data_IF_799953347969
#
_entry.id   IF_799953347969
#
_cell.length_a   1.000
_cell.length_b   1.000
_cell.length_c   1.000
_cell.angle_alpha   90.00
_cell.angle_beta   90.00
_cell.angle_gamma   90.00
#
_symmetry.space_group_name_H-M   'P 1'
#
loop_
_entity.id
_entity.type
_entity.pdbx_description
1 polymer ?
#
# COMPACT_ATOMS: atom_id res chain seq x y z
N UNK A 1 -36.90 -21.36 11.66
CA UNK A 1 -36.77 -22.44 12.18
C UNK A 1 -35.22 -23.17 11.98
N UNK A 2 -34.29 -23.82 12.46
CA UNK A 2 -33.50 -24.09 12.80
C UNK A 2 -32.23 -22.92 11.56
N UNK A 3 -30.94 -23.01 12.42
CA UNK A 3 -30.03 -22.88 13.46
C UNK A 3 -28.89 -22.44 13.81
N UNK A 4 -28.36 -22.01 14.53
CA UNK A 4 -27.30 -21.48 15.26
C UNK A 4 -26.13 -21.63 14.27
N UNK A 5 -25.08 -20.51 14.51
CA UNK A 5 -24.27 -20.29 14.98
C UNK A 5 -22.50 -20.61 15.21
N UNK A 6 -21.64 -19.23 14.91
CA UNK A 6 -20.22 -20.00 14.56
C UNK A 6 -19.30 -20.62 15.83
N UNK A 7 -18.26 -21.35 15.44
CA UNK A 7 -17.10 -21.45 15.96
C UNK A 7 -15.73 -21.77 15.44
N UNK A 8 -14.86 -21.37 15.95
CA UNK A 8 -13.70 -21.07 16.79
C UNK A 8 -12.61 -20.81 17.00
N UNK A 9 -11.29 -20.31 16.87
CA UNK A 9 -10.15 -20.24 17.61
C UNK A 9 -8.93 -20.67 16.66
N UNK A 10 -8.01 -20.42 16.57
CA UNK A 10 -7.17 -19.57 17.50
C UNK A 10 -5.75 -19.55 17.17
N UNK A 11 -4.88 -18.25 17.32
CA UNK A 11 -3.80 -17.83 16.94
C UNK A 11 -3.13 -16.59 17.44
N UNK A 12 -3.54 -16.33 19.08
CA UNK A 12 -2.78 -15.17 20.03
C UNK A 12 -1.66 -16.45 20.73
N UNK A 13 -0.73 -15.53 21.53
CA UNK A 13 -0.37 -13.59 20.92
C UNK A 13 1.36 -13.71 21.44
N UNK A 14 1.77 -12.64 21.25
CA UNK A 14 3.10 -12.11 21.30
C UNK A 14 3.29 -10.84 21.92
N UNK A 15 3.07 -11.04 23.31
CA UNK A 15 3.47 -9.73 24.28
C UNK A 15 5.06 -9.67 24.49
N UNK A 16 5.21 -8.57 25.17
CA UNK A 16 6.73 -8.05 25.89
C UNK A 16 7.50 -7.77 24.39
N UNK A 17 8.61 -6.61 25.11
CA UNK A 17 9.20 -5.85 25.92
C UNK A 17 8.92 -4.46 26.22
N UNK A 18 8.99 -4.06 27.35
CA UNK A 18 8.57 -2.70 28.02
C UNK A 18 9.72 -2.21 28.43
N UNK A 19 10.56 -1.17 28.05
CA UNK A 19 11.82 -1.02 29.28
C UNK A 19 11.18 0.33 29.67
N UNK A 20 11.45 0.75 30.76
CA UNK A 20 10.92 1.67 31.38
C UNK A 20 11.27 1.25 32.79
N UNK A 21 12.78 1.52 32.87
CA UNK A 21 12.90 1.84 34.36
C UNK A 21 14.79 2.00 34.86
N UNK A 22 15.07 2.85 35.77
CA UNK A 22 16.10 3.85 36.04
C UNK A 22 17.16 2.90 36.92
N UNK A 23 18.47 3.81 37.42
CA UNK A 23 19.00 3.63 38.55
C UNK A 23 19.08 5.29 39.05
N UNK A 24 19.26 5.10 40.60
CA UNK A 24 19.73 5.84 41.45
C UNK A 24 20.87 5.76 42.30
N UNK A 25 22.01 6.15 42.27
CA UNK A 25 22.93 7.19 43.56
C UNK A 25 24.11 6.29 44.39
N UNK A 26 24.67 7.26 45.00
CA UNK A 26 25.54 7.32 46.12
C UNK A 26 26.70 6.31 46.30
N UNK A 27 27.90 6.33 47.05
CA UNK A 27 28.84 7.51 47.48
C UNK A 27 30.32 7.24 47.56
N UNK A 28 30.95 8.15 48.02
CA UNK A 28 32.22 8.36 48.61
C UNK A 28 33.44 9.43 48.07
N UNK A 29 33.93 10.01 49.47
CA UNK A 29 34.90 10.46 49.93
C UNK A 29 35.79 9.51 50.82
N UNK A 30 37.23 9.83 51.64
CA UNK A 30 38.20 10.46 50.55
C UNK A 30 39.71 9.53 50.61
N UNK A 31 40.40 9.38 50.59
CA UNK A 31 41.27 10.23 52.20
C UNK A 31 42.94 11.10 51.70
N UNK A 32 43.19 12.18 52.09
CA UNK A 32 44.22 12.03 53.47
C UNK A 32 45.28 13.15 52.27
N UNK A 33 46.73 13.06 52.70
CA UNK A 33 47.97 13.93 52.49
C UNK A 33 49.50 12.64 52.13
N UNK A 34 50.40 13.67 52.56
CA UNK A 34 51.45 13.54 53.31
C UNK A 34 52.20 15.08 53.16
N UNK A 35 52.92 15.12 54.23
CA UNK A 35 53.81 16.67 54.52
C UNK A 35 55.70 15.70 53.99
N UNK A 36 56.68 16.79 54.12
CA UNK A 36 57.84 16.61 54.98
C UNK A 36 58.80 17.36 54.05
N UNK A 37 59.65 17.94 54.13
CA UNK A 37 60.34 18.57 55.32
C UNK A 37 61.86 19.29 55.12
N UNK A 38 62.22 20.08 55.91
CA UNK A 38 63.78 20.55 56.22
C UNK A 38 64.45 21.84 55.32
N UNK A 39 65.46 22.28 55.98
CA UNK A 39 66.30 22.94 57.27
C UNK A 39 67.40 23.82 56.25
N UNK A 40 68.12 25.08 57.08
CA UNK A 40 67.75 25.71 58.76
C UNK A 40 69.67 26.20 58.94
N UNK A 41 69.73 26.77 60.25
CA UNK A 41 71.20 27.17 60.66
C UNK A 41 71.54 28.62 60.13
N UNK A 42 72.40 29.93 60.79
CA UNK A 42 72.77 30.45 62.15
C UNK A 42 73.41 31.37 62.35
N UNK A 43 73.82 32.54 63.28
CA UNK A 43 73.98 32.36 64.64
C UNK A 43 75.05 32.74 65.72
N UNK A 44 74.59 33.53 66.85
CA UNK A 44 75.93 34.40 67.36
C UNK A 44 76.50 35.93 67.12
N UNK A 45 77.39 36.47 67.96
CA UNK A 45 77.44 36.72 69.49
C UNK A 45 78.14 37.80 69.88
N UNK A 46 77.80 38.54 71.14
CA UNK A 46 78.83 38.70 72.24
C UNK A 46 80.10 40.32 72.46
N UNK A 47 79.86 40.93 73.40
CA UNK A 47 81.55 41.62 74.57
C UNK A 47 81.74 42.87 74.61
N UNK A 48 82.79 43.12 75.87
CA UNK A 48 82.82 44.75 76.68
C UNK A 48 84.15 44.74 77.36
N UNK A 49 84.64 45.00 78.26
CA UNK A 49 84.63 47.10 78.64
C UNK A 49 85.97 46.99 79.54
N UNK A 50 85.99 48.37 80.35
CA UNK A 50 86.72 49.13 81.53
C UNK A 50 88.53 49.42 81.40
N UNK A 51 89.16 50.57 82.41
CA UNK A 51 88.71 52.06 83.29
C UNK A 51 89.91 52.26 84.34
N UNK A 52 89.68 53.76 84.87
CA UNK A 52 90.40 54.26 85.97
C UNK A 52 91.60 54.95 86.62
N UNK A 53 91.98 56.02 87.46
CA UNK A 53 92.10 56.63 88.86
C UNK A 53 94.09 56.73 89.02
N UNK A 54 94.45 57.76 90.12
CA UNK A 54 95.70 58.18 90.59
C UNK A 54 96.19 59.66 91.60
N UNK A 55 97.11 59.91 92.79
CA UNK A 55 97.07 61.50 93.37
C UNK A 55 99.23 61.70 93.89
N UNK A 56 98.98 62.47 95.53
CA UNK A 56 100.56 63.41 95.93
C UNK A 56 101.34 63.36 96.94
N UNK A 57 102.05 63.80 98.30
CA UNK A 57 102.39 65.47 98.80
C UNK A 57 103.32 65.87 99.26
N UNK A 58 103.98 67.18 100.16
CA UNK A 58 105.27 67.67 100.62
C UNK A 58 105.50 68.20 102.53
N UNK A 59 106.87 69.06 102.52
CA UNK A 59 107.63 69.25 104.30
C UNK A 59 107.55 71.10 105.08
N UNK A 60 109.06 71.51 105.36
CA UNK A 60 110.00 71.76 106.56
C UNK A 60 110.02 72.84 107.35
N UNK A 61 111.22 72.84 108.60
CA UNK A 61 111.58 74.41 109.87
C UNK A 61 113.38 74.71 110.47
N UNK A 62 112.96 75.95 111.19
CA UNK A 62 114.45 76.11 111.75
C UNK A 62 114.58 77.01 113.48
N UNK A 63 115.22 77.61 114.33
CA UNK A 63 116.87 78.11 114.66
C UNK A 63 116.78 79.12 116.45
N UNK A 64 118.14 79.84 116.68
CA UNK A 64 118.92 80.07 117.64
C UNK A 64 119.53 81.74 118.13
N UNK A 65 120.01 81.67 119.69
CA UNK A 65 120.64 83.35 119.78
C UNK A 65 121.91 83.28 121.20
N UNK A 66 122.67 84.58 121.94
CA UNK A 66 123.56 84.76 122.61
C UNK A 66 123.80 86.07 123.77
N UNK A 67 124.93 86.91 125.00
CA UNK A 67 125.81 87.12 126.11
C UNK A 67 126.50 88.42 126.66
N UNK A 68 126.38 88.74 127.42
CA UNK A 68 127.86 89.99 127.73
C UNK A 68 127.90 90.40 129.37
N UNK A 69 127.48 91.45 129.85
CA UNK A 69 127.82 92.47 131.49
C UNK A 69 126.70 92.37 132.27
N UNK A 70 127.09 93.14 133.03
CA UNK A 70 126.19 93.46 134.45
C UNK A 70 124.53 93.22 133.70
N UNK A 71 123.50 92.67 134.00
CA UNK A 71 122.56 92.34 132.84
C UNK A 71 121.07 92.96 133.19
N UNK A 72 121.26 94.09 134.00
CA UNK A 72 119.79 94.57 134.34
C UNK A 72 120.29 95.81 134.38
N UNK A 73 121.17 96.43 135.44
CA UNK A 73 121.42 97.83 135.71
C UNK A 73 123.03 98.86 135.05
N UNK A 74 123.60 97.81 134.31
CA UNK A 74 124.56 98.16 133.49
C UNK A 74 126.00 98.32 134.74
N UNK A 75 125.85 98.09 135.83
CA UNK A 75 126.46 98.57 136.79
C UNK A 75 127.96 97.57 136.57
N UNK A 76 129.22 98.18 137.03
CA UNK A 76 130.58 97.30 137.11
C UNK A 76 130.03 95.73 138.09
N UNK A 77 130.49 94.71 137.52
CA UNK A 77 130.28 93.77 138.78
C UNK A 77 132.03 93.98 139.49
N UNK A 78 131.39 93.48 141.29
CA UNK A 78 132.33 93.44 142.22
C UNK A 78 133.61 92.33 141.99
N UNK A 79 134.96 92.48 141.97
CA UNK A 79 136.09 91.41 141.70
C UNK A 79 135.47 89.77 142.31
N UNK A 80 135.29 89.12 141.26
CA UNK A 80 134.99 87.88 142.05
C UNK A 80 135.79 87.17 141.93
N UNK A 81 136.45 86.00 142.89
CA UNK A 81 137.36 85.29 142.99
C UNK A 81 137.19 83.45 142.73
N UNK A 82 135.76 83.59 141.90
CA UNK A 82 134.94 81.98 141.71
C UNK A 82 135.11 82.18 140.26
N UNK A 83 135.20 81.23 139.69
CA UNK A 83 135.12 80.44 138.61
C UNK A 83 134.15 80.24 137.42
N UNK A 84 132.88 81.30 138.29
CA UNK A 84 131.79 81.85 137.47
C UNK A 84 131.01 83.13 137.57
N UNK A 85 131.48 84.19 136.45
CA UNK A 85 131.13 85.44 136.10
C UNK A 85 129.75 85.82 137.47
N UNK A 86 129.67 86.44 137.90
CA UNK A 86 127.97 86.91 138.64
C UNK A 86 127.35 87.77 137.14
N UNK A 87 126.25 87.32 137.53
CA UNK A 87 125.79 88.40 135.36
C UNK A 87 124.99 89.60 136.27
N UNK A 88 124.44 89.63 137.79
CA UNK A 88 123.78 90.65 138.91
C UNK A 88 125.02 90.90 140.19
N UNK A 89 124.43 92.41 140.03
CA UNK A 89 125.47 93.17 141.23
C UNK A 89 124.86 92.95 142.75
N UNK A 90 123.71 91.99 142.63
CA UNK A 90 122.67 92.12 144.20
C UNK A 90 121.53 91.18 143.69
N UNK A 91 120.48 90.35 144.66
CA UNK A 91 119.75 89.44 144.09
C UNK A 91 118.04 90.30 143.66
N UNK A 92 118.19 91.79 144.73
CA UNK A 92 117.17 92.57 144.22
C UNK A 92 117.26 92.70 142.65
N UNK A 93 118.22 93.10 141.78
CA UNK A 93 118.55 93.20 140.70
C UNK A 93 117.63 91.82 139.89
N UNK A 94 118.40 90.71 140.30
CA UNK A 94 118.34 89.51 139.62
C UNK A 94 116.70 89.28 139.71
N UNK A 95 115.75 90.08 140.69
CA UNK A 95 114.57 89.81 141.19
C UNK A 95 113.78 90.67 140.00
N UNK A 96 113.99 92.08 140.14
CA UNK A 96 113.60 92.66 138.91
C UNK A 96 113.70 92.19 137.59
N UNK A 97 115.24 91.79 137.13
CA UNK A 97 114.99 91.07 136.01
C UNK A 97 114.60 90.04 135.60
N UNK A 98 113.92 89.34 136.46
CA UNK A 98 113.26 88.20 136.50
C UNK A 98 111.39 88.96 136.37
N UNK A 99 111.01 89.86 137.08
CA UNK A 99 109.96 90.54 136.54
C UNK A 99 109.83 90.86 135.12
N UNK A 100 110.54 91.61 134.56
CA UNK A 100 110.86 92.19 133.46
C UNK A 100 110.40 91.12 132.36
N UNK A 101 111.29 90.09 131.76
CA UNK A 101 111.00 89.22 131.43
C UNK A 101 110.11 88.49 131.25
N UNK A 102 109.34 87.92 132.41
CA UNK A 102 107.49 87.76 132.25
C UNK A 102 106.89 88.57 131.73
N UNK A 103 107.10 90.13 131.87
CA UNK A 103 105.73 90.99 131.36
C UNK A 103 106.39 91.11 129.90
N UNK A 104 107.52 90.70 129.36
CA UNK A 104 107.87 90.66 128.04
C UNK A 104 107.47 89.49 127.33
N UNK A 105 107.52 87.92 128.22
CA UNK A 105 106.94 87.05 127.47
C UNK A 105 105.33 87.46 127.68
N UNK A 106 104.78 87.90 128.34
CA UNK A 106 103.26 88.11 128.17
C UNK A 106 102.51 88.95 127.28
N UNK A 107 103.66 89.99 126.99
CA UNK A 107 103.11 90.70 125.23
C UNK A 107 103.44 90.09 124.21
N UNK A 108 104.49 89.06 124.30
CA UNK A 108 105.05 88.35 123.30
C UNK A 108 103.54 87.40 122.27
N UNK A 109 103.34 86.80 123.56
CA UNK A 109 102.23 85.94 123.57
C UNK A 109 100.77 86.42 122.98
N UNK A 110 100.57 87.50 123.15
CA UNK A 110 99.29 88.40 123.35
C UNK A 110 99.53 88.68 122.00
N UNK A 111 100.44 89.50 121.46
CA UNK A 111 100.68 89.94 120.06
C UNK A 111 100.12 88.83 118.98
N UNK A 112 101.00 87.61 119.12
CA UNK A 112 100.74 86.48 118.33
C UNK A 112 99.34 85.99 118.26
N UNK A 113 98.76 85.97 119.58
CA UNK A 113 97.14 85.64 119.46
C UNK A 113 96.44 87.29 118.37
N UNK A 114 96.85 87.97 118.62
CA UNK A 114 95.76 88.98 118.22
C UNK A 114 96.10 88.85 116.05
N UNK A 115 97.40 88.75 115.94
CA UNK A 115 97.74 88.37 114.69
C UNK A 115 97.33 87.33 114.05
N UNK A 116 97.21 86.41 114.51
CA UNK A 116 96.57 84.82 114.15
C UNK A 116 94.63 84.90 114.18
N UNK A 117 94.56 85.87 115.03
CA UNK A 117 92.70 86.32 115.13
C UNK A 117 92.70 86.85 113.40
N UNK A 118 93.31 87.82 112.37
CA UNK A 118 93.02 88.39 111.81
C UNK A 118 92.95 87.51 110.68
N UNK A 119 93.78 86.87 110.14
CA UNK A 119 93.95 86.26 108.97
C UNK A 119 92.82 84.49 108.76
N UNK A 120 92.32 84.11 109.85
CA UNK A 120 91.08 83.72 110.34
C UNK A 120 90.34 84.57 109.76
N UNK A 121 89.74 85.94 109.60
CA UNK A 121 88.55 86.60 109.05
C UNK A 121 88.81 86.70 108.01
N UNK A 122 89.91 87.00 107.14
CA UNK A 122 89.82 86.84 105.64
C UNK A 122 89.26 86.02 105.20
N UNK A 123 89.72 84.41 105.56
CA UNK A 123 89.71 83.37 104.99
C UNK A 123 88.29 82.76 104.38
N UNK A 124 87.27 83.56 105.52
CA UNK A 124 85.91 83.13 105.90
C UNK A 124 84.84 83.23 104.28
N UNK A 125 84.76 84.90 103.86
CA UNK A 125 84.36 85.00 102.76
C UNK A 125 84.53 84.46 101.91
N UNK A 126 85.89 84.26 101.45
CA UNK A 126 86.26 82.78 100.21
C UNK A 126 85.52 81.52 100.11
N UNK A 127 85.25 81.01 101.60
CA UNK A 127 84.46 79.74 101.20
C UNK A 127 83.22 79.98 101.26
N UNK A 128 82.81 80.50 101.26
CA UNK A 128 81.27 80.75 101.16
C UNK A 128 80.88 81.30 99.21
N UNK A 129 81.88 82.74 98.84
CA UNK A 129 82.05 82.54 97.72
C UNK A 129 82.36 80.85 96.89
N UNK A 130 83.37 80.72 96.98
CA UNK A 130 83.53 78.81 96.54
C UNK A 130 82.48 78.23 96.33
N UNK A 131 81.71 77.96 97.30
CA UNK A 131 80.32 77.16 97.51
C UNK A 131 79.50 77.48 96.85
N UNK A 132 79.28 78.81 96.85
CA UNK A 132 77.96 79.77 96.26
C UNK A 132 78.27 78.82 94.65
N UNK A 133 79.90 79.15 93.66
CA UNK A 133 80.31 78.67 92.75
C UNK A 133 79.95 77.32 92.29
N UNK A 134 80.05 76.25 92.79
CA UNK A 134 80.10 74.88 92.70
C UNK A 134 78.25 74.74 92.70
N UNK A 135 77.64 75.32 93.51
CA UNK A 135 76.37 75.19 93.83
C UNK A 135 75.75 75.19 92.26
N UNK A 136 75.90 76.74 91.97
CA UNK A 136 76.03 77.38 90.25
C UNK A 136 76.11 76.41 89.12
N UNK A 137 77.65 75.67 89.70
CA UNK A 137 77.69 74.49 88.66
C UNK A 137 76.65 73.57 88.40
N UNK A 138 76.33 73.00 89.47
CA UNK A 138 75.36 72.01 88.81
C UNK A 138 74.09 72.25 88.84
N UNK A 139 73.40 73.42 89.03
CA UNK A 139 72.36 73.64 88.41
C UNK A 139 72.40 73.67 86.66
N UNK A 140 73.43 74.14 86.31
CA UNK A 140 73.70 74.30 84.63
C UNK A 140 74.44 73.14 84.61
N UNK A 141 74.94 71.83 84.86
CA UNK A 141 74.88 70.56 84.32
C UNK A 141 73.64 69.74 84.57
N UNK A 142 72.68 70.01 85.80
CA UNK A 142 71.59 69.36 85.36
C UNK A 142 70.38 69.96 84.64
N UNK A 143 70.77 71.54 84.12
CA UNK A 143 69.99 71.80 83.03
C UNK A 143 70.39 71.46 81.55
N UNK A 144 72.06 71.14 81.80
CA UNK A 144 72.21 70.84 79.90
C UNK A 144 71.92 69.44 79.75
N UNK A 145 72.33 68.42 80.84
CA UNK A 145 71.55 67.30 80.99
C UNK A 145 70.16 66.78 80.73
N UNK A 146 68.91 67.06 81.55
CA UNK A 146 67.92 67.04 81.51
C UNK A 146 67.38 68.17 79.74
N UNK A 147 68.30 69.00 79.21
CA UNK A 147 67.93 69.85 77.96
C UNK A 147 68.77 69.20 77.05
N UNK A 148 69.48 67.69 77.13
CA UNK A 148 70.07 66.60 76.24
C UNK A 148 68.94 65.42 75.90
N UNK A 149 68.14 64.84 77.15
CA UNK A 149 68.04 63.67 77.63
C UNK A 149 66.18 64.36 76.05
N UNK A 150 65.86 65.55 76.61
CA UNK A 150 64.42 65.84 76.41
C UNK A 150 64.87 66.24 74.40
N UNK A 151 66.08 66.30 74.18
CA UNK A 151 65.95 66.38 72.78
C UNK A 151 66.75 65.08 72.04
N UNK A 152 67.09 64.10 72.93
CA UNK A 152 67.47 62.49 72.43
C UNK A 152 65.53 61.64 72.68
N UNK A 153 64.75 62.09 73.53
CA UNK A 153 63.39 61.73 73.62
C UNK A 153 62.56 62.25 72.34
N UNK A 154 62.78 63.22 72.20
CA UNK A 154 62.20 64.39 70.72
C UNK A 154 62.40 63.29 69.47
N UNK A 155 63.63 63.27 69.04
CA UNK A 155 64.27 62.42 68.17
C UNK A 155 63.75 61.07 68.06
N UNK A 156 63.77 60.75 69.18
CA UNK A 156 63.31 59.23 69.04
C UNK A 156 61.81 58.84 69.23
N UNK A 157 61.40 59.75 69.69
CA UNK A 157 59.50 59.72 69.23
C UNK A 157 59.63 59.69 67.25
N UNK A 158 59.75 61.33 67.16
CA UNK A 158 59.99 61.72 65.40
C UNK A 158 60.16 60.40 64.81
N UNK A 159 61.35 60.11 65.19
CA UNK A 159 61.87 58.55 64.37
C UNK A 159 61.43 57.47 63.78
N UNK A 160 60.39 57.39 65.18
CA UNK A 160 59.24 56.34 65.57
C UNK A 160 58.02 56.84 64.90
N UNK A 161 57.38 57.59 64.69
CA UNK A 161 56.34 57.91 64.27
C UNK A 161 56.81 58.15 62.35
N UNK A 162 58.12 58.47 61.72
CA UNK A 162 58.81 58.07 60.09
C UNK A 162 58.46 56.52 60.62
N UNK A 163 58.60 55.88 61.46
CA UNK A 163 58.57 54.39 61.09
C UNK A 163 57.02 53.84 61.26
N UNK A 164 56.06 54.69 61.95
CA UNK A 164 54.99 54.18 61.31
C UNK A 164 54.33 54.09 60.13
N UNK A 165 54.42 55.42 59.69
CA UNK A 165 54.01 56.26 58.53
C UNK A 165 54.46 55.62 57.18
N UNK A 166 56.02 55.50 57.24
CA UNK A 166 56.47 54.21 56.07
C UNK A 166 56.62 52.30 56.26
N UNK A 167 55.80 52.03 57.25
CA UNK A 167 54.86 51.12 57.35
C UNK A 167 53.55 50.92 56.32
N UNK A 168 52.91 52.21 57.23
CA UNK A 168 51.13 52.33 56.62
C UNK A 168 51.32 52.72 54.90
N UNK A 169 52.34 53.44 54.54
CA UNK A 169 52.43 53.51 53.37
C UNK A 169 52.92 52.11 52.33
N UNK A 170 53.37 51.50 52.75
CA UNK A 170 54.19 49.71 52.18
C UNK A 170 52.76 49.23 52.62
N UNK A 171 51.91 49.17 53.24
CA UNK A 171 50.71 48.56 53.31
C UNK A 171 49.70 48.56 52.56
N UNK A 172 49.65 50.03 52.25
CA UNK A 172 48.77 50.73 50.94
C UNK A 172 49.26 50.33 49.77
N UNK A 173 50.67 50.60 49.46
CA UNK A 173 51.09 49.97 48.17
C UNK A 173 51.00 48.72 47.69
N UNK A 174 51.04 47.49 48.97
CA UNK A 174 50.76 46.46 49.07
C UNK A 174 49.19 46.16 48.41
N UNK A 175 48.02 46.66 49.10
CA UNK A 175 46.94 46.96 49.04
C UNK A 175 47.00 47.09 47.37
N UNK A 176 47.09 48.32 47.36
CA UNK A 176 46.86 48.88 45.41
C UNK A 176 47.54 47.76 44.41
N UNK A 177 48.53 47.04 45.07
CA UNK A 177 49.12 45.93 43.95
C UNK A 177 48.56 45.20 44.02
N UNK A 178 47.77 44.14 45.22
CA UNK A 178 46.51 43.18 45.15
C UNK A 178 45.43 43.85 44.25
N UNK A 179 44.90 44.87 44.17
CA UNK A 179 43.75 45.40 43.71
C UNK A 179 44.53 45.21 41.98
N UNK A 180 45.09 45.97 41.66
CA UNK A 180 45.90 45.59 40.16
C UNK A 180 45.39 44.74 39.54
N UNK A 181 46.31 43.17 40.28
CA UNK A 181 46.28 41.47 40.25
C UNK A 181 44.51 41.09 39.85
N UNK A 182 44.42 41.70 41.07
CA UNK A 182 42.63 41.23 41.08
C UNK A 182 42.17 41.52 39.81
N UNK A 183 42.24 43.13 39.58
CA UNK A 183 41.58 43.42 38.23
C UNK A 183 42.20 42.96 37.05
N UNK A 184 43.15 42.90 36.88
CA UNK A 184 43.39 42.07 35.74
C UNK A 184 43.28 40.76 35.84
N UNK A 185 43.08 39.84 36.48
CA UNK A 185 42.39 38.72 36.41
C UNK A 185 41.41 38.26 36.12
N UNK A 186 40.42 39.44 36.40
CA UNK A 186 38.94 39.87 35.93
C UNK A 186 38.76 39.73 34.87
N UNK A 187 39.58 40.92 34.18
CA UNK A 187 39.56 41.06 32.96
C UNK A 187 39.86 39.61 32.02
N UNK A 188 40.55 39.69 32.11
CA UNK A 188 41.32 37.85 31.84
C UNK A 188 40.39 37.31 31.57
N UNK A 189 39.55 36.92 32.98
CA UNK A 189 38.45 35.99 33.06
C UNK A 189 36.97 36.38 32.27
N UNK A 190 37.16 37.35 32.11
CA UNK A 190 35.79 38.19 31.81
C UNK A 190 35.79 38.11 29.74
N UNK A 191 36.99 38.63 29.19
CA UNK A 191 37.81 38.33 27.80
C UNK A 191 37.15 36.66 27.94
N UNK A 192 37.84 35.71 28.70
CA UNK A 192 37.52 33.84 28.04
C UNK A 192 36.19 33.75 28.37
N UNK A 193 35.04 34.18 28.94
CA UNK A 193 34.07 34.08 29.11
C UNK A 193 33.47 34.69 28.04
N UNK A 194 33.57 36.03 27.41
CA UNK A 194 33.19 36.78 26.44
C UNK A 194 33.78 35.78 24.97
N UNK A 195 34.85 35.16 24.90
CA UNK A 195 35.45 34.30 23.54
C UNK A 195 34.34 33.13 23.82
N UNK A 196 34.49 32.57 24.92
CA UNK A 196 33.47 31.06 24.91
C UNK A 196 31.46 31.55 24.90
N UNK A 197 31.53 32.82 24.72
CA UNK A 197 30.30 33.28 24.65
C UNK A 197 30.13 33.65 22.98
N UNK A 198 31.06 34.22 22.56
CA UNK A 198 31.57 34.67 20.89
C UNK A 198 31.16 33.22 20.45
N UNK A 199 32.34 32.11 20.52
CA UNK A 199 32.33 30.62 20.02
C UNK A 199 30.85 29.72 20.01
N UNK A 200 30.03 30.21 21.17
CA UNK A 200 28.93 29.12 21.32
C UNK A 200 27.91 30.05 20.44
N UNK A 201 27.75 31.34 20.40
CA UNK A 201 26.62 32.16 19.20
C UNK A 201 27.10 31.54 18.10
N UNK A 202 28.70 31.50 17.37
CA UNK A 202 28.94 31.23 16.54
C UNK A 202 28.65 29.59 15.92
N UNK A 203 29.02 28.55 16.80
CA UNK A 203 28.63 27.74 16.77
C UNK A 203 26.84 27.39 16.25
N UNK A 204 25.95 28.27 17.39
CA UNK A 204 24.32 28.14 17.44
C UNK A 204 24.36 28.45 16.24
N UNK A 205 24.38 29.75 15.55
CA UNK A 205 24.56 29.99 13.95
C UNK A 205 25.13 28.85 13.05
N UNK A 206 26.27 28.08 12.84
CA UNK A 206 26.67 27.37 12.00
C UNK A 206 25.54 26.01 12.43
N UNK A 207 24.93 25.45 13.64
CA UNK A 207 24.41 24.62 13.71
C UNK A 207 22.47 24.75 12.90
N UNK A 208 22.50 26.21 13.42
CA UNK A 208 21.15 26.94 12.61
C UNK A 208 21.25 26.81 10.81
N UNK A 209 22.20 26.99 10.50
CA UNK A 209 22.37 27.37 8.96
C UNK A 209 22.64 25.79 8.68
N UNK A 210 23.40 24.63 9.33
CA UNK A 210 23.18 23.42 8.65
C UNK A 210 21.82 22.44 8.98
N UNK A 211 21.04 22.92 10.26
CA UNK A 211 19.40 22.23 9.77
C UNK A 211 18.77 23.45 8.72
N UNK A 212 18.83 24.53 8.74
CA UNK A 212 18.20 25.41 7.71
C UNK A 212 18.73 25.01 6.04
N UNK A 213 19.98 24.14 5.70
CA UNK A 213 20.37 23.86 4.86
C UNK A 213 19.50 21.71 4.20
N UNK A 214 19.75 21.54 6.16
CA UNK A 214 19.28 19.84 5.66
C UNK A 214 17.76 20.15 5.26
N UNK A 215 16.93 20.83 6.46
CA UNK A 215 15.64 21.29 6.34
C UNK A 215 14.85 21.29 4.51
N UNK A 216 15.89 22.40 3.99
CA UNK A 216 15.77 23.03 2.77
C UNK A 216 15.87 21.78 1.74
N UNK A 217 17.17 21.00 1.71
CA UNK A 217 17.69 19.51 1.25
C UNK A 217 16.13 18.52 1.58
N UNK A 218 15.67 18.31 2.38
CA UNK A 218 14.54 17.31 2.94
C UNK A 218 13.20 17.90 2.48
N UNK A 219 12.56 18.74 1.98
CA UNK A 219 12.02 19.66 1.40
C UNK A 219 11.61 19.78 -0.23
N UNK A 220 12.91 19.47 -0.42
CA UNK A 220 13.30 19.72 -2.37
C UNK A 220 13.13 18.09 -2.55
N UNK A 221 13.55 17.23 -1.73
CA UNK A 221 13.71 15.47 -1.97
C UNK A 221 12.06 15.35 -1.47
N UNK A 222 11.49 15.79 -0.55
CA UNK A 222 9.91 15.12 -0.34
C UNK A 222 9.08 16.26 -1.43
N UNK A 223 9.18 17.37 -2.24
CA UNK A 223 9.16 17.74 -3.15
C UNK A 223 8.84 17.13 -4.57
N UNK A 224 10.35 16.75 -4.86
CA UNK A 224 10.35 15.15 -5.68
C UNK A 224 9.59 14.03 -5.45
N UNK A 225 9.68 13.12 -4.30
CA UNK A 225 8.89 12.48 -4.43
C UNK A 225 7.46 12.86 -4.50
N UNK A 226 6.55 13.77 -3.95
CA UNK A 226 5.74 14.14 -4.26
C UNK A 226 5.27 14.69 -5.61
N UNK A 227 6.17 15.28 -6.26
CA UNK A 227 6.06 15.50 -7.46
C UNK A 227 5.92 13.94 -8.81
N UNK A 228 6.23 13.11 -8.10
CA UNK A 228 6.41 11.95 -8.74
C UNK A 228 5.92 10.89 -8.31
N UNK A 229 5.25 10.80 -7.03
CA UNK A 229 3.84 10.44 -6.53
C UNK A 229 2.45 10.76 -7.72
N UNK A 230 2.79 12.06 -7.60
CA UNK A 230 1.32 12.80 -8.62
C UNK A 230 1.64 11.92 -9.86
N UNK A 231 2.62 11.94 -10.57
CA UNK A 231 2.64 11.69 -12.10
C UNK A 231 2.81 10.20 -11.78
N UNK A 232 2.81 9.46 -10.93
CA UNK A 232 2.46 8.23 -11.14
C UNK A 232 0.68 7.80 -10.68
N UNK A 233 0.32 9.00 -10.13
CA UNK A 233 -1.43 8.95 -9.54
C UNK A 233 -2.15 9.38 -10.82
N UNK A 234 -1.39 9.89 -12.02
CA UNK A 234 -2.15 10.62 -13.37
C UNK A 234 -1.79 9.25 -14.28
N UNK A 235 -0.50 8.78 -14.26
CA UNK A 235 -0.48 7.38 -15.31
C UNK A 235 -1.55 6.41 -14.62
N UNK A 236 -1.86 6.14 -13.41
CA UNK A 236 -2.71 5.46 -13.36
C UNK A 236 -4.46 5.61 -13.33
N UNK A 237 -4.72 6.75 -13.23
CA UNK A 237 -5.95 7.65 -13.64
C UNK A 237 -6.20 7.10 -15.35
N UNK A 238 -4.87 7.72 -15.87
CA UNK A 238 -5.41 7.18 -17.42
C UNK A 238 -5.10 5.77 -17.84
N UNK A 239 -4.59 5.04 -17.21
CA UNK A 239 -4.63 3.54 -17.50
C UNK A 239 -6.14 3.17 -16.65
N UNK A 240 -6.42 3.38 -15.85
CA UNK A 240 -7.66 3.16 -15.36
C UNK A 240 -8.93 3.56 -16.40
N UNK A 241 -8.68 4.80 -16.86
CA UNK A 241 -9.32 5.71 -18.06
C UNK A 241 -9.53 4.58 -19.06
N UNK A 242 -8.82 4.02 -19.58
CA UNK A 242 -8.43 3.36 -20.58
C UNK A 242 -8.74 2.38 -20.80
N UNK A 243 -8.44 1.63 -19.65
CA UNK A 243 -8.94 0.06 -19.23
C UNK A 243 -10.43 0.57 -19.44
N UNK A 244 -11.39 1.28 -18.86
CA UNK A 244 -12.71 1.42 -18.46
C UNK A 244 -13.41 1.83 -20.11
N UNK A 245 -12.34 2.18 -20.99
CA UNK A 245 -12.59 3.01 -22.02
C UNK A 245 -13.02 1.11 -22.85
N UNK A 246 -11.77 0.55 -22.96
CA UNK A 246 -11.65 -0.95 -23.34
C UNK A 246 -12.92 -2.05 -22.90
N UNK A 247 -13.31 -1.93 -22.14
CA UNK A 247 -14.30 -2.37 -21.30
C UNK A 247 -15.52 -1.94 -21.90
N UNK A 248 -16.18 -0.19 -22.18
CA UNK A 248 -17.15 0.23 -22.78
C UNK A 248 -17.02 0.11 -24.42
N UNK A 249 -15.27 -0.41 -24.93
CA UNK A 249 -15.58 -1.06 -26.44
C UNK A 249 -16.12 -2.65 -26.38
N UNK A 250 -15.58 -3.11 -26.05
CA UNK A 250 -15.51 -4.33 -25.73
C UNK A 250 -17.63 -5.13 -25.40
N UNK A 251 -18.02 -4.12 -24.67
CA UNK A 251 -19.44 -4.74 -24.29
C UNK A 251 -20.65 -4.26 -24.89
N UNK A 252 -20.06 -3.17 -26.01
CA UNK A 252 -20.66 -2.40 -27.66
C UNK A 252 -20.30 -4.07 -28.29
N UNK A 253 -19.46 -4.58 -29.08
CA UNK A 253 -18.99 -5.31 -29.61
C UNK A 253 -19.40 -6.49 -29.26
N UNK A 254 -19.38 -6.62 -28.19
CA UNK A 254 -20.36 -7.92 -27.58
C UNK A 254 -21.80 -8.19 -27.83
N UNK A 255 -22.36 -7.11 -27.74
CA UNK A 255 -23.86 -6.85 -27.99
C UNK A 255 -24.12 -6.85 -29.58
N UNK A 256 -23.06 -6.35 -30.21
CA UNK A 256 -23.51 -6.25 -31.40
C UNK A 256 -23.15 -7.84 -32.35
N UNK A 257 -22.04 -8.53 -31.35
CA UNK A 257 -22.12 -10.09 -31.52
C UNK A 257 -23.27 -10.81 -31.39
N UNK A 258 -23.86 -10.49 -30.14
CA UNK A 258 -24.68 -11.10 -29.86
C UNK A 258 -26.20 -10.63 -30.40
N UNK A 259 -26.51 -9.62 -30.95
CA UNK A 259 -27.78 -9.43 -31.99
C UNK A 259 -27.49 -10.50 -33.32
N UNK A 260 -26.15 -9.99 -33.90
CA UNK A 260 -25.90 -10.95 -34.72
C UNK A 260 -26.18 -12.05 -34.90
N UNK A 261 -25.92 -12.98 -33.90
CA UNK A 261 -26.39 -14.02 -33.31
C UNK A 261 -27.50 -14.52 -33.72
N UNK A 262 -28.42 -13.26 -32.76
CA UNK A 262 -29.96 -13.97 -33.00
C UNK A 262 -30.41 -13.71 -34.12
N UNK A 263 -30.20 -12.82 -35.16
CA UNK A 263 -30.22 -12.69 -36.56
C UNK A 263 -30.15 -13.97 -37.05
N UNK A 264 -29.18 -14.36 -37.43
CA UNK A 264 -28.58 -15.48 -37.93
C UNK A 264 -29.28 -17.10 -37.40
N UNK A 265 -29.59 -16.89 -36.16
CA UNK A 265 -30.59 -17.88 -35.21
C UNK A 265 -32.21 -18.27 -35.72
N UNK A 266 -32.62 -16.71 -36.13
CA UNK A 266 -33.97 -16.61 -36.47
C UNK A 266 -33.78 -16.63 -38.18
N UNK A 267 -32.86 -16.58 -38.99
CA UNK A 267 -32.71 -16.51 -40.51
C UNK A 267 -32.57 -18.50 -40.69
N UNK A 268 -32.55 -19.22 -39.41
CA UNK A 268 -31.96 -20.50 -39.95
C UNK A 268 -33.52 -20.59 -39.18
N UNK A 269 -33.93 -20.10 -38.28
CA UNK A 269 -35.00 -20.65 -38.21
C UNK A 269 -36.61 -20.77 -39.11
N UNK A 270 -36.73 -19.63 -39.78
CA UNK A 270 -36.57 -19.41 -41.42
C UNK A 270 -36.79 -20.25 -42.54
N UNK A 271 -35.62 -20.61 -42.23
CA UNK A 271 -34.50 -21.74 -43.30
C UNK A 271 -35.22 -22.85 -42.94
N UNK A 272 -35.79 -23.16 -41.77
CA UNK A 272 -36.15 -24.37 -41.31
C UNK A 272 -37.42 -24.44 -41.76
N UNK A 273 -38.75 -23.25 -41.28
CA UNK A 273 -39.68 -23.63 -41.68
C UNK A 273 -40.14 -23.41 -43.20
N UNK A 274 -38.91 -22.86 -44.15
CA UNK A 274 -38.97 -23.18 -45.53
C UNK A 274 -38.97 -24.23 -46.07
N UNK A 275 -37.99 -24.99 -45.56
CA UNK A 275 -37.58 -26.44 -45.80
C UNK A 275 -38.29 -27.65 -45.90
N UNK A 276 -38.95 -27.25 -44.32
CA UNK A 276 -40.32 -28.49 -43.93
C UNK A 276 -41.31 -27.93 -44.93
N UNK A 277 -41.37 -26.89 -45.37
CA UNK A 277 -42.90 -26.33 -46.38
C UNK A 277 -42.61 -27.23 -48.16
N UNK A 278 -40.87 -27.21 -48.15
CA UNK A 278 -40.52 -27.65 -49.68
C UNK A 278 -40.87 -28.82 -49.09
N UNK A 279 -40.40 -29.89 -48.00
CA UNK A 279 -40.33 -31.57 -47.86
C UNK A 279 -42.32 -31.30 -48.27
N UNK A 280 -42.95 -30.72 -47.12
CA UNK A 280 -44.64 -31.27 -47.27
C UNK A 280 -45.07 -30.81 -48.71
N UNK A 281 -44.67 -29.77 -49.53
CA UNK A 281 -45.03 -30.02 -51.15
C UNK A 281 -44.62 -31.21 -51.86
N UNK A 282 -43.05 -31.35 -51.61
CA UNK A 282 -42.48 -32.58 -52.56
C UNK A 282 -43.02 -33.76 -51.93
N UNK A 283 -43.70 -34.03 -51.01
CA UNK A 283 -44.44 -35.34 -50.33
C UNK A 283 -45.77 -35.75 -51.02
N UNK A 284 -46.44 -33.82 -51.25
CA UNK A 284 -48.14 -33.92 -51.58
C UNK A 284 -48.11 -33.99 -52.97
N UNK A 285 -47.08 -33.64 -53.85
CA UNK A 285 -46.67 -33.48 -55.14
C UNK A 285 -46.31 -35.23 -55.44
N UNK A 286 -45.53 -35.63 -54.80
CA UNK A 286 -45.22 -37.57 -54.85
C UNK A 286 -46.94 -37.99 -54.72
N UNK A 287 -47.61 -38.02 -53.52
CA UNK A 287 -48.71 -38.86 -53.49
C UNK A 287 -49.52 -38.10 -54.80
N UNK A 288 -50.36 -36.79 -55.24
CA UNK A 288 -50.50 -36.43 -56.64
C UNK A 288 -50.03 -37.42 -57.92
N UNK A 289 -48.94 -37.41 -57.54
CA UNK A 289 -48.49 -38.22 -59.41
C UNK A 289 -48.83 -39.89 -58.75
N UNK A 290 -48.54 -40.68 -57.73
CA UNK A 290 -48.72 -41.95 -57.88
C UNK A 290 -50.76 -41.74 -57.86
N UNK A 291 -51.56 -41.13 -57.91
CA UNK A 291 -52.85 -40.65 -57.80
C UNK A 291 -52.96 -40.77 -59.51
N UNK A 292 -52.28 -40.11 -59.98
CA UNK A 292 -52.43 -39.93 -61.34
C UNK A 292 -51.74 -40.95 -62.05
N UNK A 293 -50.90 -41.99 -61.60
CA UNK A 293 -50.77 -42.71 -62.41
C UNK A 293 -51.65 -44.00 -62.05
N UNK A 294 -51.86 -44.31 -61.28
CA UNK A 294 -52.79 -45.41 -60.61
C UNK A 294 -53.96 -44.82 -61.84
N UNK A 295 -54.97 -43.76 -61.55
CA UNK A 295 -55.77 -43.49 -62.54
C UNK A 295 -55.40 -43.29 -63.95
N UNK A 296 -54.55 -43.21 -64.36
CA UNK A 296 -53.89 -44.01 -65.73
C UNK A 296 -53.81 -44.81 -66.11
N UNK A 297 -53.38 -46.07 -65.39
CA UNK A 297 -53.23 -47.48 -65.14
C UNK A 297 -54.89 -48.22 -65.32
N UNK A 298 -55.72 -47.36 -64.55
CA UNK A 298 -57.07 -47.64 -64.53
C UNK A 298 -58.06 -47.60 -66.02
N UNK A 299 -57.61 -46.30 -66.48
CA UNK A 299 -58.17 -45.65 -67.75
C UNK A 299 -57.26 -46.62 -69.44
N UNK A 300 -56.21 -47.19 -68.76
CA UNK A 300 -55.53 -48.07 -69.35
C UNK A 300 -55.81 -49.34 -69.47
N UNK A 301 -56.73 -50.15 -68.61
CA UNK A 301 -57.56 -51.35 -68.67
C UNK A 301 -58.66 -51.08 -68.72
N UNK A 302 -59.24 -50.26 -68.88
CA UNK A 302 -60.80 -49.78 -69.30
C UNK A 302 -60.82 -49.80 -71.01
N UNK A 303 -59.89 -49.31 -71.11
CA UNK A 303 -59.75 -49.32 -72.87
C UNK A 303 -59.00 -50.09 -73.02
N UNK A 304 -58.28 -50.99 -72.59
CA UNK A 304 -58.16 -52.40 -73.63
C UNK A 304 -59.12 -53.69 -73.01
N UNK A 305 -60.07 -53.20 -72.15
CA UNK A 305 -61.41 -53.98 -72.12
C UNK A 305 -62.14 -53.45 -73.14
N UNK A 306 -62.66 -52.29 -73.47
CA UNK A 306 -63.59 -51.60 -74.34
C UNK A 306 -63.07 -52.27 -75.88
N UNK A 307 -61.97 -52.64 -75.88
CA UNK A 307 -61.20 -52.21 -76.89
C UNK A 307 -61.48 -54.61 -77.36
N UNK A 308 -61.25 -54.86 -76.60
CA UNK A 308 -61.66 -56.19 -76.84
C UNK A 308 -62.90 -56.54 -76.22
N UNK A 309 -64.09 -55.80 -75.68
CA UNK A 309 -65.49 -56.04 -76.15
C UNK A 309 -65.75 -55.84 -77.93
N UNK A 310 -65.67 -54.87 -78.00
CA UNK A 310 -65.64 -54.41 -79.54
C UNK A 310 -64.84 -55.20 -80.40
N UNK A 311 -63.74 -55.79 -80.31
CA UNK A 311 -63.43 -57.03 -81.05
C UNK A 311 -64.26 -58.74 -81.37
N UNK A 312 -65.01 -58.35 -80.11
CA UNK A 312 -65.80 -59.79 -79.92
C UNK A 312 -67.52 -59.35 -80.49
N UNK A 313 -67.57 -58.55 -80.12
CA UNK A 313 -69.14 -57.91 -80.66
C UNK A 313 -68.79 -58.04 -82.03
N UNK A 314 -67.67 -57.41 -82.49
CA UNK A 314 -67.66 -57.71 -84.31
C UNK A 314 -67.40 -58.98 -84.76
N UNK A 315 -67.15 -59.70 -84.00
CA UNK A 315 -67.49 -61.02 -84.03
C UNK A 315 -68.30 -61.93 -84.55
N UNK A 316 -69.16 -61.77 -83.61
CA UNK A 316 -70.59 -62.05 -83.07
C UNK A 316 -71.42 -61.43 -84.09
N UNK A 317 -71.11 -60.23 -84.72
CA UNK A 317 -72.03 -59.51 -85.72
C UNK A 317 -71.60 -59.94 -87.09
N UNK A 318 -70.49 -60.51 -87.33
CA UNK A 318 -70.03 -61.56 -88.80
C UNK A 318 -70.24 -62.95 -88.65
N UNK A 319 -70.57 -63.61 -87.76
CA UNK A 319 -70.78 -64.92 -86.88
C UNK A 319 -72.57 -64.82 -87.60
N UNK A 320 -73.30 -63.84 -86.72
CA UNK A 320 -74.31 -63.99 -86.96
C UNK A 320 -74.67 -63.59 -88.30
N UNK A 321 -74.35 -62.57 -88.98
CA UNK A 321 -74.57 -62.43 -90.48
C UNK A 321 -74.68 -63.71 -91.72
N UNK A 322 -72.85 -63.89 -91.43
CA UNK A 322 -72.70 -65.60 -91.87
C UNK A 322 -74.00 -66.58 -91.63
N UNK A 323 -74.71 -66.61 -90.12
CA UNK A 323 -76.01 -67.30 -89.97
C UNK A 323 -76.74 -66.95 -91.18
N UNK A 324 -77.44 -65.68 -90.80
CA UNK A 324 -78.47 -65.32 -91.56
C UNK A 324 -77.91 -65.90 -93.28
N UNK A 325 -77.43 -65.44 -93.63
CA UNK A 325 -76.60 -65.88 -95.24
C UNK A 325 -77.06 -67.44 -95.13
N UNK A 326 -76.89 -68.41 -94.50
CA UNK A 326 -77.05 -69.64 -94.24
C UNK A 326 -78.28 -70.01 -94.58
N UNK A 327 -79.27 -69.30 -93.67
CA UNK A 327 -80.65 -68.98 -93.86
C UNK A 327 -81.36 -68.81 -94.62
N UNK A 328 -80.76 -68.17 -95.31
CA UNK A 328 -81.88 -67.27 -97.00
C UNK A 328 -81.08 -68.26 -97.66
N UNK A 329 -79.80 -68.71 -97.85
CA UNK A 329 -79.48 -70.19 -98.81
C UNK A 329 -80.56 -71.16 -98.93
N UNK A 330 -80.54 -71.52 -97.77
CA UNK A 330 -81.34 -72.60 -97.39
C UNK A 330 -83.03 -72.47 -97.51
N UNK A 331 -83.80 -71.06 -97.30
CA UNK A 331 -84.96 -70.81 -97.83
C UNK A 331 -84.80 -70.64 -99.65
N UNK A 332 -84.15 -70.34 -99.80
CA UNK A 332 -83.86 -70.28 -101.45
C UNK A 332 -83.75 -71.57 -102.33
N UNK A 333 -82.86 -72.52 -101.36
CA UNK A 333 -82.77 -73.99 -102.16
C UNK A 333 -84.16 -74.29 -101.67
N UNK A 334 -84.87 -74.68 -100.73
CA UNK A 334 -86.44 -75.32 -99.98
C UNK A 334 -87.01 -74.37 -100.91
N UNK A 335 -87.11 -73.14 -101.26
CA UNK A 335 -88.23 -72.54 -102.45
C UNK A 335 -87.99 -73.11 -103.41
N UNK A 336 -87.19 -72.86 -104.43
CA UNK A 336 -86.23 -73.66 -105.77
C UNK A 336 -87.30 -75.30 -105.74
N UNK A 337 -86.80 -75.56 -104.39
CA UNK A 337 -87.44 -77.48 -104.25
C UNK A 337 -88.66 -77.62 -104.51
N UNK A 338 -90.03 -76.54 -103.65
CA UNK A 338 -90.84 -76.90 -104.16
C UNK A 338 -91.52 -76.43 -105.09
N UNK A 339 -90.71 -75.31 -105.62
CA UNK A 339 -90.88 -75.26 -106.98
C UNK A 339 -91.05 -76.43 -108.34
N UNK A 340 -90.02 -77.10 -107.88
CA UNK A 340 -89.53 -78.07 -108.54
C UNK A 340 -90.65 -79.21 -108.69
N UNK A 341 -90.72 -79.49 -107.56
CA UNK A 341 -91.75 -80.40 -106.96
C UNK A 341 -93.47 -80.35 -107.60
N UNK A 342 -93.97 -78.85 -107.28
CA UNK A 342 -95.17 -78.40 -107.52
C UNK A 342 -95.02 -78.09 -109.38
N UNK A 343 -94.30 -78.16 -110.26
CA UNK A 343 -93.84 -77.97 -111.47
C UNK A 343 -94.28 -79.58 -112.13
N UNK A 344 -93.46 -80.43 -111.62
CA UNK A 344 -92.86 -82.03 -111.63
C UNK A 344 -94.88 -82.47 -111.21
N UNK A 345 -95.29 -82.20 -110.29
CA UNK A 345 -96.86 -82.12 -109.41
C UNK A 345 -97.82 -82.08 -111.24
N UNK A 346 -97.67 -80.66 -111.44
CA UNK A 346 -97.97 -80.31 -112.34
C UNK A 346 -98.16 -81.08 -113.82
N UNK A 347 -96.84 -81.12 -114.39
CA UNK A 347 -96.53 -82.44 -115.32
C UNK A 347 -96.95 -83.54 -115.37
N UNK A 348 -97.08 -84.20 -113.67
CA UNK A 348 -97.76 -85.71 -113.28
C UNK A 348 -99.44 -85.10 -113.43
N UNK A 349 -100.38 -84.18 -113.10
CA UNK A 349 -101.21 -83.80 -113.35
C UNK A 349 -102.07 -83.57 -114.89
N UNK A 350 -101.23 -83.30 -115.74
CA UNK A 350 -101.42 -82.61 -117.10
C UNK A 350 -101.29 -84.08 -117.68
N UNK A 351 -100.23 -85.13 -117.80
CA UNK A 351 -100.12 -86.67 -118.39
C UNK A 351 -101.12 -87.44 -117.56
N UNK A 352 -101.60 -87.21 -116.67
CA UNK A 352 -102.91 -88.21 -116.20
C UNK A 352 -104.38 -87.55 -116.70
N UNK A 353 -104.30 -86.16 -117.17
CA UNK A 353 -105.40 -85.53 -117.97
C UNK A 353 -105.33 -85.97 -119.19
N UNK A 354 -104.37 -86.27 -120.02
CA UNK A 354 -104.10 -86.70 -121.25
C UNK A 354 -104.58 -88.08 -121.51
N UNK A 355 -104.00 -88.64 -120.48
CA UNK A 355 -104.10 -90.25 -120.36
C UNK A 355 -105.87 -90.51 -120.45
N UNK A 356 -106.44 -90.06 -119.53
CA UNK A 356 -107.71 -89.48 -119.35
C UNK A 356 -108.54 -89.30 -120.28
N UNK A 357 -108.38 -88.68 -121.23
CA UNK A 357 -109.00 -88.17 -122.19
C UNK A 357 -109.24 -89.25 -123.70
N UNK A 358 -107.39 -90.01 -123.21
CA UNK A 358 -107.00 -91.22 -124.43
C UNK A 358 -108.38 -92.12 -123.76
N UNK A 359 -108.56 -92.60 -122.35
CA UNK A 359 -109.36 -93.69 -121.92
C UNK A 359 -110.66 -93.41 -122.64
N UNK A 360 -111.12 -91.82 -122.28
CA UNK A 360 -112.10 -91.34 -122.46
C UNK A 360 -112.86 -91.58 -124.21
N UNK A 361 -111.61 -91.11 -125.14
CA UNK A 361 -112.20 -91.40 -126.54
C UNK A 361 -112.09 -92.92 -126.88
N UNK A 362 -111.44 -93.67 -126.21
CA UNK A 362 -111.01 -95.15 -126.58
C UNK A 362 -112.47 -95.62 -125.72
N UNK A 363 -113.48 -95.40 -124.64
CA UNK A 363 -114.77 -95.21 -124.14
C UNK A 363 -116.20 -94.77 -125.59
N UNK A 364 -115.50 -94.15 -125.77
CA UNK A 364 -116.46 -93.16 -127.13
C UNK A 364 -116.26 -94.36 -127.81
N UNK A 365 -115.38 -94.74 -128.51
CA UNK A 365 -115.25 -95.78 -129.81
C UNK A 365 -116.09 -97.02 -129.05
N UNK A 366 -115.39 -97.43 -128.17
CA UNK A 366 -116.36 -98.49 -128.27
C UNK A 366 -117.51 -98.42 -127.56
N UNK A 367 -118.13 -97.41 -127.28
CA UNK A 367 -119.48 -97.15 -127.20
C UNK A 367 -119.85 -97.47 -128.98
N UNK A 368 -119.32 -96.51 -129.24
CA UNK A 368 -119.72 -96.25 -131.06
C UNK A 368 -119.90 -98.11 -131.73
N UNK A 369 -119.05 -98.59 -131.48
CA UNK A 369 -118.34 -100.11 -131.86
C UNK A 369 -119.92 -100.68 -131.18
N UNK A 370 -120.03 -100.42 -129.89
CA UNK A 370 -121.21 -101.09 -129.58
C UNK A 370 -122.64 -100.78 -129.73
N UNK A 371 -122.69 -99.52 -130.81
CA UNK A 371 -124.56 -98.73 -131.62
C UNK A 371 -124.09 -99.79 -132.81
N UNK A 372 -123.12 -99.29 -133.16
CA UNK A 372 -122.85 -100.35 -134.64
C UNK A 372 -123.04 -101.52 -134.83
N UNK A 373 -122.68 -102.43 -133.46
CA UNK A 373 -122.84 -103.89 -133.46
C UNK A 373 -124.55 -104.01 -132.95
N UNK A 374 -125.15 -102.91 -132.70
CA UNK A 374 -126.38 -103.61 -132.00
C UNK A 374 -127.27 -102.92 -133.53
N UNK A 375 -127.12 -101.93 -134.04
CA UNK A 375 -127.39 -101.77 -135.48
C UNK A 375 -127.16 -102.84 -136.14
N UNK A 376 -126.25 -103.52 -136.87
CA UNK A 376 -126.01 -104.76 -137.50
C UNK A 376 -126.74 -106.07 -136.72
N UNK A 377 -126.91 -106.05 -135.27
CA UNK A 377 -128.02 -107.02 -134.60
C UNK A 377 -129.37 -106.53 -135.57
N UNK A 378 -130.04 -105.44 -134.88
CA UNK A 378 -131.53 -104.78 -135.45
C UNK A 378 -131.59 -105.38 -137.39
N UNK A 379 -130.37 -104.91 -137.82
CA UNK A 379 -130.90 -105.42 -139.52
C UNK A 379 -130.16 -107.11 -139.71
N UNK A 380 -129.93 -107.47 -138.85
CA UNK A 380 -130.18 -109.00 -139.42
C UNK A 380 -131.07 -109.57 -138.29
N UNK A 381 -131.89 -108.58 -137.63
CA UNK A 381 -133.16 -108.99 -136.91
C UNK A 381 -134.18 -108.71 -137.94
N UNK A 382 -133.97 -107.45 -138.30
CA UNK A 382 -134.76 -107.13 -139.66
C UNK A 382 -135.02 -108.15 -140.78
N UNK A 383 -133.62 -108.35 -141.24
CA UNK A 383 -133.66 -109.76 -142.19
C UNK A 383 -134.21 -111.12 -141.69
N UNK A 384 -134.04 -111.23 -140.40
CA UNK A 384 -134.47 -112.63 -140.02
C UNK A 384 -135.81 -112.46 -139.81
N UNK A 385 -136.83 -111.29 -139.16
CA UNK A 385 -138.25 -111.06 -139.65
C UNK A 385 -138.65 -111.24 -140.66
N UNK A 386 -137.95 -110.61 -141.72
CA UNK A 386 -138.70 -110.57 -143.21
C UNK A 386 -138.52 -112.08 -144.08
N UNK A 387 -137.64 -112.47 -143.44
CA UNK A 387 -137.74 -114.30 -143.78
C UNK A 387 -138.66 -114.87 -143.27
N UNK A 388 -138.94 -114.48 -141.97
CA UNK A 388 -139.89 -115.00 -141.29
C UNK A 388 -141.58 -114.79 -141.81
N UNK A 389 -141.49 -113.61 -142.03
CA UNK A 389 -142.23 -113.37 -143.07
C UNK A 389 -143.04 -113.79 -144.63
N UNK A 390 -141.81 -114.11 -144.85
CA UNK A 390 -141.95 -114.79 -146.42
C UNK A 390 -142.22 -115.96 -146.29
N UNK A 391 -141.53 -116.73 -144.93
CA UNK A 391 -142.11 -118.22 -144.83
C UNK A 391 -143.78 -118.18 -144.33
N UNK A 392 -143.96 -117.26 -143.53
CA UNK A 392 -145.84 -116.85 -143.14
C UNK A 392 -146.36 -116.99 -144.62
N UNK A 393 -146.00 -115.90 -145.72
CA UNK A 393 -146.77 -116.09 -146.38
C UNK A 393 -146.80 -117.15 -147.72
N UNK A 394 -145.56 -118.13 -147.78
CA UNK A 394 -145.61 -119.31 -148.14
C UNK A 394 -146.84 -120.09 -147.46
N UNK A 395 -146.57 -120.26 -146.01
CA UNK A 395 -147.23 -121.06 -145.64
C UNK A 395 -148.93 -120.55 -145.91
N UNK A 396 -149.39 -119.37 -145.47
CA UNK A 396 -150.42 -118.93 -146.46
C UNK A 396 -150.98 -118.92 -147.67
N UNK A 397 -150.15 -119.53 -148.41
CA UNK A 397 -150.33 -119.93 -149.90
C UNK A 397 -150.85 -121.08 -149.92
N UNK A 398 -149.84 -122.07 -148.83
CA UNK A 398 -149.92 -123.43 -148.92
C UNK A 398 -151.34 -123.89 -148.10
N UNK A 399 -151.88 -122.68 -147.35
CA UNK A 399 -153.20 -123.23 -146.59
C UNK A 399 -154.28 -122.83 -148.16
N UNK A 400 -154.34 -121.25 -149.15
CA UNK A 400 -154.81 -121.41 -149.84
C UNK A 400 -155.30 -122.34 -150.81
N UNK A 401 -154.22 -123.33 -150.69
CA UNK A 401 -154.07 -124.41 -151.87
C UNK A 401 -155.21 -125.42 -151.71
N UNK A 402 -155.62 -125.47 -150.18
CA UNK A 402 -156.52 -126.28 -149.24
C UNK A 402 -157.68 -126.08 -149.46
N UNK A 403 -158.42 -125.33 -149.87
CA UNK A 403 -159.73 -124.90 -149.64
C UNK A 403 -160.86 -124.72 -151.33
N UNK A 404 -160.34 -125.40 -151.66
CA UNK A 404 -161.67 -125.57 -153.21
C UNK A 404 -161.33 -126.76 -153.71
N UNK A 405 -163.00 -127.15 -153.69
CA UNK A 405 -163.46 -128.19 -154.64
C UNK A 405 -164.61 -127.69 -155.73
N UNK A 406 -164.57 -128.61 -157.04
CA UNK A 406 -165.96 -128.48 -157.82
C UNK A 406 -167.22 -129.97 -157.50
N UNK A 407 -168.50 -129.92 -157.88
CA UNK A 407 -169.51 -130.41 -158.08
C UNK A 407 -168.95 -132.01 -158.77
N UNK A 408 -170.63 -133.03 -157.96
CA UNK A 408 -171.02 -133.20 -157.66
C UNK A 408 -171.63 -134.66 -157.41
N UNK A 409 -173.22 -135.13 -156.53
CA UNK A 409 -173.87 -134.87 -155.97
C UNK A 409 -174.92 -135.99 -155.75
N UNK A 410 -175.91 -135.18 -154.67
CA UNK A 410 -176.64 -136.48 -154.51
C UNK A 410 -176.58 -138.02 -153.63
N UNK A 411 -177.75 -138.94 -153.12
CA UNK A 411 -178.92 -138.81 -153.27
C UNK A 411 -179.57 -138.49 -151.80
N UNK A 412 -180.20 -139.38 -151.41
CA UNK A 412 -182.16 -138.79 -150.95
C UNK A 412 -182.72 -139.17 -149.75
N UNK A 413 -184.10 -138.62 -149.52
CA UNK A 413 -185.15 -138.97 -148.36
C UNK A 413 -184.93 -137.49 -147.40
#
# INVERSE_FOLDING_TARGET
>A
MTEDAPTRSAGDPNTTDFDLRPERGHPADPPEAPRDDLSGATGRSDAGPDATTGPPPSPAADAEAPHGRCAWDGQPLPRSTGRRPRQYCSDACKTAASRARRKEQITAVTTAVTESGAVLAEARPLQEALRTLLDRFAEKVDLAESGALARISAAEAEAAEDRADAAIAREQAAAADRARISAERRMREAEQAQRLAEEREDNARADLERIGEKTRAEVLELGEKLGDAKKATELAEGVTADQANQLRALRTENRELQAARTALDDELAERGRQLQAAQNTSTRLRTQLSEHSDRAAALALQLATATADATTAREETLATHADLERVRQRHDEQTQHLRAELEAARQQAEARATELIRIQTLHEADQDLLAELRGQREDLKARHDALYAEVGKLRAEIDQLRARPAPGAAEPE
#
